data_IF_511014403312
#
_entry.id   IF_511014403312
#
_cell.length_a   1.000
_cell.length_b   1.000
_cell.length_c   1.000
_cell.angle_alpha   90.00
_cell.angle_beta   90.00
_cell.angle_gamma   90.00
#
_symmetry.space_group_name_H-M   'P 1'
#
loop_
_entity.id
_entity.type
_entity.pdbx_description
1 polymer ?
#
# COMPACT_ATOMS: atom_id res chain seq x y z
N UNK A 1 -26.06 20.33 -18.70
CA UNK A 1 -24.55 21.64 -18.31
C UNK A 1 -24.73 20.74 -16.55
N UNK A 2 -23.29 19.77 -16.66
CA UNK A 2 -22.52 19.67 -14.95
C UNK A 2 -22.03 21.25 -14.78
N UNK A 3 -22.14 21.25 -13.57
CA UNK A 3 -22.17 22.46 -12.97
C UNK A 3 -20.17 22.03 -12.75
N UNK A 4 -19.26 23.47 -12.54
CA UNK A 4 -17.81 22.99 -12.06
C UNK A 4 -17.92 22.59 -11.38
N UNK A 5 -16.54 21.68 -11.37
CA UNK A 5 -16.30 21.02 -9.61
C UNK A 5 -15.45 22.03 -8.83
N UNK A 6 -16.03 22.83 -7.87
CA UNK A 6 -15.41 23.53 -6.80
C UNK A 6 -14.47 22.83 -5.80
N UNK A 7 -13.05 22.81 -6.06
CA UNK A 7 -12.45 21.77 -4.86
C UNK A 7 -11.70 23.05 -4.10
N UNK A 8 -11.10 22.53 -2.44
CA UNK A 8 -10.28 23.63 -2.43
C UNK A 8 -8.97 22.77 -3.02
N UNK A 9 -8.03 23.65 -2.65
CA UNK A 9 -6.23 23.23 -2.81
C UNK A 9 -5.47 24.05 -2.20
N UNK A 10 -4.38 23.45 -2.13
CA UNK A 10 -3.09 24.19 -1.60
C UNK A 10 -2.08 24.95 -2.64
N UNK A 11 -1.96 25.89 -2.39
CA UNK A 11 -1.70 26.81 -3.52
C UNK A 11 -0.38 27.36 -2.69
N UNK A 12 1.11 28.19 -3.77
CA UNK A 12 1.74 29.34 -3.34
C UNK A 12 2.44 29.67 -4.21
N UNK A 13 2.50 31.02 -3.46
CA UNK A 13 2.92 32.34 -4.76
C UNK A 13 4.14 31.84 -5.64
N UNK A 14 4.11 32.79 -6.60
CA UNK A 14 5.36 32.41 -7.38
C UNK A 14 6.25 32.29 -7.08
N UNK A 15 7.11 33.61 -6.38
CA UNK A 15 7.97 33.44 -5.37
C UNK A 15 8.52 32.37 -4.59
N UNK A 16 7.61 31.84 -3.16
CA UNK A 16 7.26 31.20 -2.98
C UNK A 16 7.99 29.51 -3.27
N UNK A 17 7.01 29.47 -4.65
CA UNK A 17 7.39 28.73 -5.40
C UNK A 17 8.99 27.90 -5.59
N UNK A 18 9.34 29.17 -6.42
CA UNK A 18 11.11 29.59 -6.95
C UNK A 18 11.87 29.06 -5.57
N UNK A 19 11.82 29.50 -4.27
CA UNK A 19 12.47 28.57 -2.99
C UNK A 19 11.90 27.27 -3.29
N UNK A 20 10.65 26.51 -2.81
CA UNK A 20 10.39 25.41 -2.27
C UNK A 20 10.85 24.35 -3.44
N UNK A 21 10.85 24.12 -4.72
CA UNK A 21 10.92 23.72 -5.58
C UNK A 21 13.26 23.22 -5.41
N UNK A 22 13.49 23.81 -4.85
CA UNK A 22 15.01 23.85 -4.03
C UNK A 22 14.91 22.97 -2.93
N UNK A 23 13.97 23.08 -1.94
CA UNK A 23 13.88 22.83 -0.97
C UNK A 23 14.20 21.18 -0.68
N UNK A 24 14.77 20.99 0.14
CA UNK A 24 15.38 19.20 0.45
C UNK A 24 13.78 19.28 1.35
N UNK A 25 13.10 19.54 2.15
CA UNK A 25 12.03 19.00 3.10
C UNK A 25 10.78 18.95 2.06
N UNK A 26 10.33 19.83 0.92
CA UNK A 26 9.41 19.94 0.45
C UNK A 26 9.93 18.83 -1.03
N UNK A 27 11.25 18.66 -1.50
CA UNK A 27 10.87 17.35 -2.20
C UNK A 27 10.40 16.34 -1.28
N UNK A 28 11.06 15.75 -0.28
CA UNK A 28 11.10 14.25 0.50
C UNK A 28 9.00 14.55 0.89
N UNK A 29 8.69 15.61 1.18
CA UNK A 29 7.45 15.72 1.44
C UNK A 29 6.39 15.48 -0.23
N UNK A 30 6.73 15.75 -1.33
CA UNK A 30 6.52 15.65 -2.92
C UNK A 30 6.26 13.91 -2.38
N UNK A 31 7.36 13.43 -2.33
CA UNK A 31 7.80 12.01 -2.17
C UNK A 31 6.48 11.23 -1.67
N UNK A 32 6.62 11.39 -0.45
CA UNK A 32 5.54 10.95 0.57
C UNK A 32 3.82 11.13 -0.32
N UNK A 33 3.96 12.41 -0.24
CA UNK A 33 2.37 12.32 -1.30
C UNK A 33 2.38 11.39 -2.77
N UNK A 34 3.16 11.75 -3.29
CA UNK A 34 3.32 10.58 -4.75
C UNK A 34 3.01 9.11 -4.13
N UNK A 35 3.35 8.73 -2.76
CA UNK A 35 3.60 7.35 -2.30
C UNK A 35 2.40 7.40 -2.00
N UNK A 36 1.38 8.20 -1.27
CA UNK A 36 0.13 8.32 -0.71
C UNK A 36 -0.91 7.92 -2.34
N UNK A 37 -0.54 8.57 -3.02
CA UNK A 37 -1.15 8.72 -4.42
C UNK A 37 -1.38 7.51 -4.95
N UNK A 38 -0.01 6.00 -4.81
CA UNK A 38 0.20 5.27 -5.43
C UNK A 38 -0.51 4.11 -4.70
N UNK A 39 -0.82 4.07 -3.25
CA UNK A 39 -1.19 3.39 -1.90
C UNK A 39 -2.60 3.65 -2.80
N UNK A 40 -3.22 4.87 -2.54
CA UNK A 40 -4.59 4.57 -3.33
C UNK A 40 -5.56 3.80 -4.31
N UNK A 41 -4.61 3.65 -5.26
CA UNK A 41 -4.98 2.58 -6.36
C UNK A 41 -5.12 0.94 -5.90
N UNK A 42 -5.05 0.60 -4.96
CA UNK A 42 -4.90 -0.58 -4.46
C UNK A 42 -6.27 -0.52 -2.66
N UNK A 43 -6.82 0.65 -2.60
CA UNK A 43 -7.77 1.01 -1.59
C UNK A 43 -9.13 -0.21 -2.12
N UNK A 44 -9.41 0.19 -3.25
CA UNK A 44 -11.18 -0.74 -3.42
C UNK A 44 -10.60 -2.43 -3.29
N UNK A 45 -10.05 -2.78 -3.58
CA UNK A 45 -9.43 -3.87 -4.40
C UNK A 45 -8.86 -4.87 -2.83
N UNK A 46 -8.51 -4.31 -1.60
CA UNK A 46 -8.12 -4.71 -0.80
C UNK A 46 -9.59 -4.62 0.34
N UNK A 47 -10.08 -3.86 0.16
CA UNK A 47 -11.35 -3.59 0.93
C UNK A 47 -12.61 -4.45 0.52
N UNK A 48 -12.39 -5.02 -0.89
CA UNK A 48 -13.08 -5.52 -1.41
C UNK A 48 -13.92 -6.91 -0.26
N UNK A 49 -15.06 -7.55 -0.23
CA UNK A 49 -15.82 -8.82 0.62
C UNK A 49 -15.08 -9.87 0.38
N UNK A 50 -14.45 -10.57 1.17
CA UNK A 50 -14.50 -11.92 1.39
C UNK A 50 -15.24 -12.98 0.66
N UNK A 51 -16.78 -12.30 0.43
CA UNK A 51 -17.70 -13.62 -0.32
C UNK A 51 -17.57 -13.47 -1.56
N UNK A 52 -16.37 -12.85 -2.81
CA UNK A 52 -16.15 -13.29 -3.98
C UNK A 52 -15.13 -13.66 -3.87
N UNK A 53 -15.50 -14.90 -4.17
CA UNK A 53 -14.19 -16.22 -4.08
C UNK A 53 -14.38 -16.09 -5.70
N UNK A 54 -14.70 -15.86 -6.71
CA UNK A 54 -14.36 -15.77 -8.28
C UNK A 54 -12.58 -15.56 -8.06
N UNK A 55 -11.96 -16.16 -9.50
CA UNK A 55 -10.51 -15.98 -9.44
C UNK A 55 -10.25 -14.56 -9.90
N UNK A 56 -10.99 -13.84 -10.47
CA UNK A 56 -10.73 -12.85 -10.69
C UNK A 56 -10.40 -11.55 -9.07
N UNK A 57 -11.60 -11.91 -8.49
CA UNK A 57 -11.70 -11.18 -7.01
C UNK A 57 -10.55 -11.52 -6.46
N UNK A 58 -10.08 -13.21 -6.46
CA UNK A 58 -9.07 -13.75 -5.45
C UNK A 58 -7.50 -13.06 -6.48
N UNK A 59 -7.51 -13.05 -7.46
CA UNK A 59 -6.39 -12.34 -7.76
C UNK A 59 -6.19 -10.64 -7.68
N UNK A 60 -7.01 -9.78 -7.95
CA UNK A 60 -7.22 -8.72 -7.72
C UNK A 60 -6.88 -8.49 -6.27
N UNK A 61 -7.57 -9.26 -5.16
CA UNK A 61 -6.54 -9.02 -3.77
C UNK A 61 -5.92 -9.38 -3.11
N UNK A 62 -5.42 -10.08 -3.97
CA UNK A 62 -4.21 -10.83 -3.44
C UNK A 62 -2.99 -9.83 -4.06
N UNK A 63 -3.12 -9.44 -5.55
CA UNK A 63 -2.26 -8.75 -6.20
C UNK A 63 -2.48 -7.07 -5.52
N UNK A 64 -3.38 -6.63 -5.19
CA UNK A 64 -3.78 -5.32 -4.95
C UNK A 64 -3.01 -5.85 -2.89
N UNK A 65 -3.23 -6.74 -2.32
CA UNK A 65 -2.39 -6.93 -0.93
C UNK A 65 -0.71 -6.56 -0.84
N UNK A 66 -0.29 -7.52 -1.82
CA UNK A 66 1.25 -7.82 -2.35
C UNK A 66 1.61 -6.26 -2.69
N UNK A 67 1.32 -5.31 -3.58
CA UNK A 67 1.93 -4.55 -3.99
C UNK A 67 1.38 -3.34 -2.82
N UNK A 68 0.54 -3.02 -2.42
CA UNK A 68 0.20 -2.30 -0.87
C UNK A 68 1.49 -2.43 0.06
N UNK A 69 1.43 -3.77 0.26
CA UNK A 69 2.14 -3.86 1.45
C UNK A 69 3.49 -3.56 1.31
N UNK A 70 4.58 -4.08 0.45
CA UNK A 70 5.15 -3.54 -0.41
C UNK A 70 5.68 -2.16 -0.76
N UNK A 71 4.55 -1.05 -1.07
CA UNK A 71 4.57 0.43 -1.00
C UNK A 71 4.45 0.97 0.10
N UNK A 72 3.85 0.39 1.54
CA UNK A 72 4.08 0.78 2.67
C UNK A 72 5.41 0.41 3.32
N UNK A 73 6.26 -0.49 3.24
CA UNK A 73 7.42 -0.09 3.20
C UNK A 73 7.91 1.17 2.41
N UNK A 74 8.28 1.34 1.50
CA UNK A 74 8.74 2.29 1.00
C UNK A 74 8.11 3.68 1.59
N UNK A 75 6.75 4.30 1.87
CA UNK A 75 6.01 5.11 2.90
C UNK A 75 6.58 4.86 3.87
N UNK A 76 6.63 4.17 4.68
CA UNK A 76 7.03 3.88 5.95
C UNK A 76 8.12 4.35 6.09
N UNK A 77 9.23 3.89 5.26
CA UNK A 77 11.25 4.28 5.12
C UNK A 77 10.94 5.63 4.21
N UNK A 78 10.55 6.16 3.61
CA UNK A 78 10.03 7.65 3.56
C UNK A 78 9.71 8.85 4.30
N UNK A 79 8.76 8.29 4.91
CA UNK A 79 7.60 9.22 6.21
C UNK A 79 8.66 8.97 7.29
N UNK A 80 9.52 8.55 7.99
CA UNK A 80 10.66 8.20 9.10
C UNK A 80 11.42 9.30 8.61
N UNK A 81 12.27 9.38 7.34
CA UNK A 81 12.96 10.88 7.18
C UNK A 81 12.28 12.00 6.98
N UNK A 82 11.04 11.81 7.35
CA UNK A 82 10.54 13.29 7.48
C UNK A 82 10.87 14.18 8.52
N UNK A 83 10.80 13.38 9.73
CA UNK A 83 10.94 13.50 11.20
C UNK A 83 12.26 14.17 11.16
N UNK A 84 13.37 14.35 10.30
CA UNK A 84 14.30 15.28 10.51
C UNK A 84 13.85 16.88 10.32
N UNK A 85 12.53 17.07 9.26
CA UNK A 85 11.83 18.13 8.77
C UNK A 85 10.62 18.79 9.76
N UNK A 86 10.43 17.43 10.00
CA UNK A 86 8.64 17.61 10.40
C UNK A 86 7.99 17.83 11.77
N UNK A 87 8.87 16.93 12.61
CA UNK A 87 8.97 15.88 14.24
C UNK A 87 8.03 17.10 14.87
N UNK A 88 8.01 18.08 15.03
CA UNK A 88 7.91 18.91 15.93
C UNK A 88 6.48 19.53 14.88
N UNK A 89 5.66 19.30 14.01
CA UNK A 89 4.36 18.90 13.75
C UNK A 89 3.46 17.87 14.35
N UNK A 90 2.01 18.64 14.90
CA UNK A 90 1.33 17.87 16.13
C UNK A 90 0.96 16.61 14.44
N UNK A 91 0.89 16.74 13.45
CA UNK A 91 0.46 15.85 12.32
C UNK A 91 1.57 14.45 11.98
N UNK A 92 2.53 15.07 12.58
CA UNK A 92 3.91 14.10 12.46
C UNK A 92 3.62 13.36 14.03
N UNK A 93 4.08 14.01 14.62
CA UNK A 93 4.36 13.42 15.83
C UNK A 93 3.26 12.51 16.73
N UNK A 94 1.91 12.97 16.49
CA UNK A 94 0.58 11.97 16.64
C UNK A 94 0.34 11.19 16.08
N UNK A 95 0.74 10.71 14.44
CA UNK A 95 0.39 10.42 13.93
C UNK A 95 1.30 9.38 13.38
N UNK A 96 2.31 9.95 12.81
CA UNK A 96 3.42 9.08 11.88
C UNK A 96 4.46 8.49 13.13
N UNK A 97 4.65 9.14 14.46
CA UNK A 97 5.72 8.90 15.32
C UNK A 97 5.09 7.56 16.35
N UNK A 98 3.62 7.68 16.39
CA UNK A 98 2.70 6.65 16.80
C UNK A 98 2.66 5.48 16.21
N UNK A 99 2.51 5.43 15.19
CA UNK A 99 2.65 4.54 14.05
C UNK A 99 4.37 3.77 14.36
N UNK A 100 5.51 4.26 14.19
CA UNK A 100 6.98 4.05 14.82
C UNK A 100 7.13 3.48 15.67
N UNK A 101 6.34 4.10 16.49
CA UNK A 101 6.64 3.80 17.86
C UNK A 101 6.23 2.45 18.22
N UNK A 102 4.63 1.99 17.61
CA UNK A 102 4.03 0.69 17.73
C UNK A 102 4.60 -0.57 17.33
N UNK A 103 5.77 -1.09 18.66
CA UNK A 103 5.91 -2.56 18.58
C UNK A 103 5.96 -3.01 17.56
N UNK A 104 4.06 -3.21 17.48
CA UNK A 104 3.46 -4.56 16.36
C UNK A 104 3.92 -4.42 14.90
N UNK A 105 3.69 -2.68 14.55
CA UNK A 105 4.59 -2.25 13.27
C UNK A 105 5.33 -1.99 12.79
N UNK A 106 6.59 -2.31 14.17
CA UNK A 106 8.23 -2.37 13.64
C UNK A 106 8.30 -3.97 13.15
N UNK A 107 7.70 -4.77 13.94
CA UNK A 107 7.69 -6.35 14.01
C UNK A 107 7.67 -6.38 13.05
N UNK A 108 6.43 -6.15 12.28
CA UNK A 108 5.61 -6.18 11.28
C UNK A 108 6.74 -5.85 9.62
N UNK A 109 6.90 -4.85 10.05
CA UNK A 109 7.92 -4.35 9.00
C UNK A 109 9.24 -4.97 8.65
N UNK A 110 9.58 -5.15 9.57
CA UNK A 110 11.02 -5.77 9.58
C UNK A 110 10.75 -7.11 9.27
N UNK A 111 9.92 -8.01 9.52
CA UNK A 111 9.51 -9.84 9.68
C UNK A 111 8.68 -9.78 7.57
N UNK A 112 7.81 -8.92 7.53
CA UNK A 112 7.05 -9.45 6.82
C UNK A 112 7.13 -8.27 5.78
N UNK A 113 6.74 -6.98 6.06
CA UNK A 113 6.89 -5.84 4.55
C UNK A 113 7.85 -5.91 4.13
N UNK A 114 9.62 -5.98 4.43
CA UNK A 114 10.90 -6.03 4.15
C UNK A 114 11.16 -7.40 2.94
N UNK A 115 10.38 -8.60 3.37
CA UNK A 115 10.31 -9.88 2.40
C UNK A 115 9.33 -9.69 1.53
N UNK A 116 8.29 -9.03 1.33
CA UNK A 116 7.13 -8.40 0.73
C UNK A 116 7.76 -7.80 -0.46
N UNK A 117 8.57 -7.06 -0.16
CA UNK A 117 8.90 -5.54 -1.01
C UNK A 117 10.79 -6.46 -1.44
N UNK A 118 11.03 -7.03 -0.95
CA UNK A 118 12.98 -7.62 -1.28
C UNK A 118 12.52 -8.65 -1.50
N UNK A 119 11.98 -9.81 -1.50
CA UNK A 119 11.88 -11.34 -2.17
C UNK A 119 10.92 -11.48 -3.06
N UNK A 120 9.40 -10.71 -2.85
CA UNK A 120 8.35 -11.49 -3.35
C UNK A 120 7.32 -10.36 -4.68
N UNK A 121 7.75 -8.99 -4.59
CA UNK A 121 6.77 -8.41 -5.27
C UNK A 121 7.88 -7.54 -6.23
N UNK A 122 8.59 -6.99 -6.20
CA UNK A 122 9.17 -6.48 -7.10
C UNK A 122 10.43 -7.26 -7.61
N UNK A 123 11.16 -8.17 -6.66
CA UNK A 123 12.35 -9.15 -7.11
C UNK A 123 11.58 -10.58 -6.87
N UNK A 124 10.79 -11.43 -7.79
CA UNK A 124 10.30 -12.56 -7.79
C UNK A 124 11.20 -13.61 -7.42
N UNK A 125 11.32 -13.83 -5.64
CA UNK A 125 12.93 -14.54 -5.90
C UNK A 125 12.08 -16.09 -5.89
N UNK A 126 13.72 -16.66 -6.59
CA UNK A 126 13.48 -18.32 -6.97
C UNK A 126 13.32 -19.06 -5.82
N UNK A 127 14.35 -18.57 -4.80
CA UNK A 127 14.43 -19.69 -3.51
C UNK A 127 13.07 -19.22 -2.80
N UNK A 128 12.69 -18.06 -2.17
CA UNK A 128 11.28 -17.68 -1.74
C UNK A 128 10.37 -18.81 -2.04
N UNK A 129 9.98 -18.40 -3.63
CA UNK A 129 8.81 -19.23 -4.00
C UNK A 129 8.97 -20.74 -3.75
N UNK A 130 10.44 -21.38 -4.20
CA UNK A 130 10.78 -22.87 -3.98
C UNK A 130 10.52 -23.19 -2.29
N UNK A 131 10.67 -22.52 -1.36
CA UNK A 131 10.67 -22.82 -0.02
C UNK A 131 9.48 -23.04 0.58
N UNK A 132 8.49 -21.81 -0.58
CA UNK A 132 7.30 -21.72 0.09
C UNK A 132 6.49 -22.96 -0.39
N UNK A 133 6.49 -23.25 -1.54
CA UNK A 133 5.91 -24.41 -2.35
C UNK A 133 6.22 -25.96 -1.54
N UNK A 134 7.44 -25.99 -0.87
CA UNK A 134 7.45 -27.03 0.28
C UNK A 134 6.93 -26.69 1.58
N UNK A 135 6.21 -25.62 1.90
CA UNK A 135 5.05 -25.84 3.25
C UNK A 135 3.65 -26.00 2.55
N UNK A 136 3.61 -26.40 1.27
CA UNK A 136 2.14 -27.07 1.05
C UNK A 136 2.11 -28.23 1.97
N UNK A 137 0.81 -28.78 2.46
CA UNK A 137 0.34 -29.92 2.54
C UNK A 137 0.23 -31.01 1.66
N UNK A 138 0.85 -32.24 1.69
CA UNK A 138 1.01 -33.43 0.56
C UNK A 138 -0.50 -33.62 -0.01
N UNK A 139 -1.05 -33.75 -1.15
CA UNK A 139 -2.49 -33.90 -1.97
C UNK A 139 -2.35 -33.46 -2.87
N UNK A 140 -3.66 -33.50 -3.70
CA UNK A 140 -4.29 -32.47 -4.34
C UNK A 140 -3.94 -31.46 -4.08
N UNK A 141 -3.35 -30.31 -5.36
CA UNK A 141 -2.76 -29.10 -5.19
C UNK A 141 -3.23 -28.32 -6.39
N UNK A 142 -4.13 -27.14 -5.69
CA UNK A 142 -4.86 -26.03 -6.96
C UNK A 142 -3.61 -25.41 -7.94
N UNK A 143 -3.73 -25.58 -8.76
CA UNK A 143 -2.61 -24.50 -9.39
C UNK A 143 -3.27 -23.40 -9.76
N UNK A 144 -4.06 -22.97 -10.15
CA UNK A 144 -4.50 -22.48 -11.48
C UNK A 144 -6.05 -22.45 -11.16
N UNK A 145 -6.75 -21.74 -11.55
CA UNK A 145 -8.24 -21.64 -11.57
C UNK A 145 -9.27 -20.33 -12.96
N UNK A 146 -9.82 -20.94 -13.31
CA UNK A 146 -10.79 -19.88 -14.51
C UNK A 146 -12.45 -20.06 -14.44
N UNK A 147 -12.65 -19.28 -14.88
CA UNK A 147 -14.27 -19.28 -14.63
C UNK A 147 -14.93 -20.86 -16.08
N UNK A 148 -15.68 -21.58 -15.85
CA UNK A 148 -16.09 -22.42 -16.30
C UNK A 148 -16.12 -22.43 -18.10
N UNK A 149 -15.21 -23.11 -18.72
CA UNK A 149 -15.30 -23.23 -20.04
C UNK A 149 -14.20 -21.85 -20.60
N UNK A 150 -14.24 -20.96 -19.61
CA UNK A 150 -13.36 -19.97 -20.20
C UNK A 150 -11.92 -19.46 -19.86
N UNK A 151 -10.82 -19.93 -20.73
CA UNK A 151 -9.58 -19.57 -20.55
C UNK A 151 -8.65 -19.00 -21.41
N UNK A 152 -10.23 -17.09 -21.52
CA UNK A 152 -9.38 -16.26 -22.07
C UNK A 152 -8.07 -15.66 -20.98
N UNK A 153 -7.23 -14.65 -22.03
CA UNK A 153 -6.75 -13.95 -21.10
C UNK A 153 -7.21 -13.08 -19.98
N UNK A 154 -6.70 -13.05 -19.19
CA UNK A 154 -7.10 -12.29 -17.88
C UNK A 154 -8.45 -12.86 -17.08
N UNK A 155 -8.86 -14.38 -17.44
CA UNK A 155 -9.60 -14.80 -16.47
C UNK A 155 -9.06 -15.87 -15.61
N UNK A 156 -7.69 -16.33 -16.00
CA UNK A 156 -6.86 -17.91 -15.16
C UNK A 156 -6.63 -17.06 -14.16
N UNK A 157 -6.36 -17.15 -12.82
CA UNK A 157 -5.98 -17.06 -11.73
C UNK A 157 -5.23 -18.14 -11.55
N UNK A 158 -3.56 -18.08 -11.16
CA UNK A 158 -2.26 -18.83 -10.87
C UNK A 158 -2.24 -19.01 -9.34
N UNK A 159 -3.07 -19.52 -8.57
CA UNK A 159 -3.68 -19.75 -7.24
C UNK A 159 -2.37 -20.04 -6.36
N UNK A 160 -1.35 -21.10 -7.09
CA UNK A 160 -0.28 -21.75 -6.38
C UNK A 160 0.54 -20.75 -6.22
N UNK A 161 0.97 -19.68 -7.17
CA UNK A 161 2.08 -18.84 -7.56
C UNK A 161 1.93 -17.84 -6.26
N UNK A 162 0.61 -16.97 -6.02
CA UNK A 162 0.50 -16.23 -5.14
C UNK A 162 0.28 -17.35 -3.11
N UNK A 163 0.23 -18.49 -3.33
CA UNK A 163 -0.17 -19.31 -2.13
C UNK A 163 1.32 -19.53 -2.12
N UNK A 164 2.27 -19.97 -3.03
CA UNK A 164 3.75 -20.31 -2.92
C UNK A 164 4.56 -19.04 -1.95
N UNK A 165 3.97 -17.49 -2.36
CA UNK A 165 4.19 -16.91 -1.28
C UNK A 165 3.97 -16.38 -0.40
N UNK A 166 2.42 -16.49 -0.19
CA UNK A 166 2.12 -16.79 1.26
C UNK A 166 2.63 -17.94 2.61
N UNK A 167 2.82 -19.37 1.37
CA UNK A 167 3.34 -19.95 2.48
C UNK A 167 5.24 -19.98 2.73
N UNK A 168 6.11 -19.07 1.59
CA UNK A 168 7.16 -18.32 1.90
C UNK A 168 7.07 -17.57 3.39
N UNK A 169 5.94 -16.72 3.53
CA UNK A 169 5.57 -15.76 4.71
C UNK A 169 5.24 -16.06 5.61
N UNK A 170 4.60 -17.42 5.99
CA UNK A 170 3.79 -18.19 6.97
C UNK A 170 4.84 -18.98 7.25
N UNK A 171 5.58 -19.62 7.08
CA UNK A 171 6.08 -21.19 6.92
C UNK A 171 5.05 -22.29 6.96
N UNK A 172 5.44 -22.95 7.87
CA UNK A 172 4.72 -24.53 7.87
C UNK A 172 3.19 -24.19 8.48
N UNK A 173 2.17 -24.71 7.45
CA UNK A 173 1.20 -24.55 8.19
C UNK A 173 0.49 -26.35 7.97
N UNK A 174 -0.19 -26.60 9.23
CA UNK A 174 -0.29 -27.89 9.66
C UNK A 174 -1.90 -28.29 8.80
N UNK A 175 -3.00 -27.07 8.42
CA UNK A 175 -4.21 -27.18 8.32
C UNK A 175 -4.06 -26.36 7.14
N UNK A 176 -4.98 -26.47 6.03
CA UNK A 176 -5.78 -25.43 5.23
C UNK A 176 -6.58 -24.27 6.14
N UNK A 177 -7.32 -24.79 7.20
CA UNK A 177 -7.88 -23.68 7.95
C UNK A 177 -6.87 -23.14 8.59
N UNK A 178 -5.77 -23.41 9.11
CA UNK A 178 -4.71 -22.57 9.57
C UNK A 178 -4.14 -21.51 8.70
N UNK A 179 -3.17 -22.15 7.29
CA UNK A 179 -2.89 -21.32 6.43
C UNK A 179 -4.27 -20.19 6.43
N UNK A 180 -5.42 -20.10 5.85
CA UNK A 180 -6.84 -19.74 5.58
C UNK A 180 -6.68 -18.57 6.61
N UNK A 181 -6.86 -18.63 8.16
CA UNK A 181 -6.47 -17.73 9.22
C UNK A 181 -5.68 -17.16 9.02
N UNK A 182 -3.97 -17.17 8.79
CA UNK A 182 -2.62 -16.57 8.59
C UNK A 182 -2.96 -15.23 7.48
N UNK A 183 -3.47 -15.72 6.52
CA UNK A 183 -3.82 -14.83 4.93
C UNK A 183 -5.10 -13.89 5.72
N UNK A 184 -6.00 -14.15 6.43
CA UNK A 184 -7.00 -13.19 6.68
C UNK A 184 -6.06 -12.20 7.60
N UNK A 185 -5.46 -12.47 8.74
CA UNK A 185 -4.59 -11.68 9.77
C UNK A 185 -3.94 -10.96 8.36
N UNK A 186 -3.22 -11.49 7.84
CA UNK A 186 -2.10 -10.90 7.10
C UNK A 186 -3.07 -9.56 6.20
N UNK A 187 -4.33 -9.62 5.70
CA UNK A 187 -4.97 -8.72 5.30
C UNK A 187 -5.42 -7.87 5.95
N UNK A 188 -5.86 -8.35 7.10
CA UNK A 188 -6.50 -7.32 8.03
C UNK A 188 -4.72 -6.26 8.75
N UNK A 189 -3.82 -6.78 9.02
CA UNK A 189 -3.14 -6.20 9.21
C UNK A 189 -2.38 -5.34 8.83
N UNK A 190 -2.10 -5.49 7.03
CA UNK A 190 -2.22 -4.87 5.90
C UNK A 190 -3.18 -3.65 5.73
N UNK A 191 -4.24 -3.97 5.85
CA UNK A 191 -5.34 -3.30 5.72
C UNK A 191 -5.39 -2.05 6.93
N UNK A 192 -5.22 -2.25 8.22
CA UNK A 192 -5.23 -1.16 9.32
C UNK A 192 -3.99 -0.69 9.46
N UNK A 193 -2.84 -0.98 9.07
CA UNK A 193 -1.35 -0.39 8.43
C UNK A 193 -1.79 0.64 7.43
N UNK A 194 -2.10 0.55 6.41
CA UNK A 194 -2.72 1.20 5.36
C UNK A 194 -3.37 2.88 5.86
N UNK A 195 -4.67 1.83 6.41
CA UNK A 195 -5.45 3.37 6.70
C UNK A 195 -4.73 4.36 7.57
N UNK A 196 -3.78 3.73 8.66
CA UNK A 196 -2.87 4.25 9.71
C UNK A 196 -2.09 5.32 8.82
N UNK A 197 -1.75 5.00 7.82
CA UNK A 197 -0.76 5.12 6.90
C UNK A 197 -1.29 6.29 6.06
N UNK A 198 -2.43 5.76 5.38
CA UNK A 198 -2.96 6.79 4.47
C UNK A 198 -3.73 8.32 5.38
N UNK A 199 -4.23 7.89 6.66
CA UNK A 199 -4.89 9.09 7.24
C UNK A 199 -3.29 9.46 7.82
N UNK A 200 -2.42 9.36 7.94
CA UNK A 200 -1.30 10.13 8.56
C UNK A 200 -0.38 11.02 7.45
N UNK A 201 -0.72 10.39 6.07
CA UNK A 201 -0.16 10.80 5.15
C UNK A 201 -0.98 12.57 4.93
N UNK A 202 -2.28 12.19 4.42
CA UNK A 202 -3.03 12.73 4.34
C UNK A 202 -3.47 14.16 5.23
N UNK A 203 -2.82 13.96 6.56
CA UNK A 203 -3.18 14.91 7.54
C UNK A 203 -1.66 15.66 7.52
N UNK A 204 -0.14 15.00 7.79
CA UNK A 204 1.06 15.69 7.62
C UNK A 204 0.94 16.21 6.13
N UNK A 205 0.75 15.60 5.05
CA UNK A 205 1.24 16.60 3.69
C UNK A 205 0.46 18.12 3.33
N UNK A 206 -0.69 18.09 3.96
CA UNK A 206 -1.24 19.65 3.82
C UNK A 206 -0.62 20.81 4.81
N UNK A 207 -0.66 19.97 6.08
CA UNK A 207 0.18 20.65 7.35
C UNK A 207 1.02 21.18 6.91
N UNK A 208 2.23 20.56 6.52
CA UNK A 208 3.90 20.54 6.11
C UNK A 208 3.75 21.61 5.20
N UNK A 209 2.81 21.68 4.26
CA UNK A 209 2.64 22.79 3.00
C UNK A 209 2.40 24.10 3.57
N UNK A 210 1.02 23.96 4.38
CA UNK A 210 1.09 25.30 5.38
C UNK A 210 2.41 25.29 5.96
N UNK A 211 2.67 24.90 6.90
CA UNK A 211 3.80 25.17 7.77
C UNK A 211 5.22 25.82 6.81
N UNK A 212 5.14 25.55 5.46
CA UNK A 212 5.86 25.82 4.28
C UNK A 212 5.34 27.72 4.12
N UNK A 213 4.58 27.61 4.13
CA UNK A 213 3.94 29.29 3.55
C UNK A 213 2.95 29.19 2.71
N UNK A 214 2.37 27.65 2.18
CA UNK A 214 1.49 27.61 1.54
C UNK A 214 -0.04 27.77 2.24
N UNK A 215 -0.48 28.43 1.27
CA UNK A 215 -2.36 29.08 1.76
C UNK A 215 -3.14 28.37 0.59
N UNK A 216 -4.50 27.69 1.16
CA UNK A 216 -5.77 27.47 0.25
C UNK A 216 -6.62 28.35 -0.26
N UNK A 217 -7.00 27.71 -1.03
CA UNK A 217 -7.68 28.63 -2.13
C UNK A 217 -8.73 27.72 -3.14
N UNK A 218 -9.84 27.88 -3.46
CA UNK A 218 -10.74 27.49 -4.12
C UNK A 218 -10.06 26.91 -5.56
N UNK A 219 -10.21 25.94 -6.27
CA UNK A 219 -9.44 25.37 -7.43
C UNK A 219 -10.55 24.95 -7.97
N UNK A 220 -10.31 25.56 -9.25
CA UNK A 220 -11.00 25.35 -10.57
C UNK A 220 -10.74 24.68 -11.55
N UNK A 221 -10.76 23.03 -11.46
CA UNK A 221 -10.50 22.59 -12.67
C UNK A 221 -10.48 22.32 -14.41
N UNK A 222 -9.71 22.73 -15.16
CA UNK A 222 -10.40 22.69 -16.42
C UNK A 222 -11.24 20.97 -17.00
N UNK A 223 -11.94 21.62 -17.76
CA UNK A 223 -12.68 20.03 -18.11
C UNK A 223 -11.71 20.04 -19.38
N UNK A 224 -11.43 18.76 -19.41
CA UNK A 224 -11.08 18.07 -20.45
C UNK A 224 -11.35 17.93 -21.85
N UNK A 225 -10.68 18.46 -22.60
CA UNK A 225 -10.95 18.91 -24.14
C UNK A 225 -11.94 18.00 -24.73
N UNK A 226 -12.81 18.18 -25.05
CA UNK A 226 -13.92 16.99 -25.84
C UNK A 226 -13.05 16.26 -27.10
#
# INVERSE_FOLDING_TARGET
>A
MSLPIVDEGIFVSADRWRELRGDPAFVELMRLARVANALSLFYPPILASLEDQSPRARRERFAAMFYAAALLHEGLHTAQGLGRYFRDLPQYKDEFAAIFDDPVVRSYRSEVLDRIRDELVFHVDRDALAAGIQQFPEGETLIATFPEGDWSQGQVYFDLADDAVLGYLFGHSATEAEFSARVVELLERVTELFNRFMRAAHRLVPAALIHMGAYKKASERPMPPE
#
